data_IF_163705371808
#
_entry.id   IF_163705371808
#
_cell.length_a   1.000
_cell.length_b   1.000
_cell.length_c   1.000
_cell.angle_alpha   90.00
_cell.angle_beta   90.00
_cell.angle_gamma   90.00
#
_symmetry.space_group_name_H-M   'P 1'
#
loop_
_entity.id
_entity.type
_entity.pdbx_description
1 polymer ?
#
# COMPACT_ATOMS: atom_id res chain seq x y z
N UNK A 1 37.59 -21.66 2.10
CA UNK A 1 37.73 -20.42 2.62
C UNK A 1 36.66 -19.65 2.81
N UNK A 2 36.47 -18.85 3.75
CA UNK A 2 35.42 -18.06 4.43
C UNK A 2 34.33 -17.18 3.46
N UNK A 3 34.94 -17.04 2.71
CA UNK A 3 34.29 -16.17 1.51
C UNK A 3 33.61 -17.55 0.43
N UNK A 4 33.61 -18.88 0.58
CA UNK A 4 32.91 -19.52 -0.42
C UNK A 4 31.25 -19.36 0.41
N UNK A 5 31.26 -19.00 1.57
CA UNK A 5 29.68 -18.93 1.94
C UNK A 5 28.46 -18.01 1.26
N UNK A 6 29.36 -16.56 1.05
CA UNK A 6 29.00 -15.26 0.39
C UNK A 6 28.20 -16.05 -0.97
N UNK A 7 28.17 -16.95 -1.67
CA UNK A 7 26.92 -16.98 -2.79
C UNK A 7 25.95 -17.63 -2.18
N UNK A 8 26.17 -18.62 -1.61
CA UNK A 8 24.74 -19.05 -0.36
C UNK A 8 24.05 -18.13 0.35
N UNK A 9 24.94 -17.02 1.06
CA UNK A 9 24.15 -16.07 1.32
C UNK A 9 23.34 -15.27 0.68
N UNK A 10 23.82 -15.09 -0.32
CA UNK A 10 23.31 -13.90 -1.00
C UNK A 10 22.14 -14.62 -1.98
N UNK A 11 22.07 -16.08 -2.14
CA UNK A 11 20.61 -16.55 -2.82
C UNK A 11 19.46 -16.39 -1.86
N UNK A 12 20.27 -16.48 -0.34
CA UNK A 12 19.13 -16.73 0.65
C UNK A 12 18.85 -15.44 1.11
N UNK A 13 19.26 -14.12 0.92
CA UNK A 13 19.13 -12.80 0.93
C UNK A 13 18.33 -12.51 -0.29
N UNK A 14 18.70 -12.67 -1.77
CA UNK A 14 17.73 -12.22 -2.61
C UNK A 14 16.32 -12.78 -2.35
N UNK A 15 16.21 -14.60 -2.00
CA UNK A 15 15.02 -14.95 -1.92
C UNK A 15 13.87 -14.31 -0.86
N UNK A 16 14.91 -13.80 -0.07
CA UNK A 16 13.85 -13.23 1.00
C UNK A 16 13.33 -11.85 1.04
N UNK A 17 14.40 -11.34 0.45
CA UNK A 17 14.01 -10.18 -0.94
C UNK A 17 13.37 -9.66 -1.67
N UNK A 18 13.04 -10.54 -2.39
CA UNK A 18 12.09 -10.89 -3.01
C UNK A 18 10.86 -10.17 -2.63
N UNK A 19 10.31 -11.21 -2.22
CA UNK A 19 9.02 -11.01 -1.74
C UNK A 19 8.31 -9.39 -1.41
N UNK A 20 9.49 -9.11 -0.53
CA UNK A 20 9.24 -7.76 -0.44
C UNK A 20 8.75 -6.64 -1.59
N UNK A 21 9.88 -7.01 -2.08
CA UNK A 21 9.66 -6.10 -3.48
C UNK A 21 8.44 -6.00 -4.41
N UNK A 22 8.14 -7.09 -5.00
CA UNK A 22 7.29 -7.76 -5.54
C UNK A 22 5.64 -7.38 -4.67
N UNK A 23 5.46 -7.65 -3.47
CA UNK A 23 4.68 -7.17 -2.42
C UNK A 23 4.53 -5.68 -3.05
N UNK A 24 5.41 -4.72 -2.42
CA UNK A 24 5.88 -3.33 -2.74
C UNK A 24 5.53 -2.33 -4.31
N UNK A 25 5.80 -3.46 -4.99
CA UNK A 25 5.57 -3.29 -6.54
C UNK A 25 4.10 -3.53 -6.88
N UNK A 26 3.69 -4.47 -6.33
CA UNK A 26 2.18 -4.64 -6.78
C UNK A 26 1.16 -4.29 -5.62
N UNK A 27 1.59 -3.76 -4.66
CA UNK A 27 0.54 -2.62 -4.02
C UNK A 27 0.71 -1.38 -4.80
N UNK A 28 2.05 -1.14 -5.45
CA UNK A 28 2.01 0.50 -5.92
C UNK A 28 1.01 0.32 -7.29
N UNK A 29 0.87 -0.65 -8.31
CA UNK A 29 0.20 -0.54 -9.18
C UNK A 29 -1.41 -1.06 -8.83
N UNK A 30 -1.71 -1.68 -7.61
CA UNK A 30 -3.13 -2.03 -7.29
C UNK A 30 -4.06 -1.34 -6.53
N UNK A 31 -3.18 0.33 -5.60
CA UNK A 31 -3.58 0.69 -5.27
C UNK A 31 -3.00 2.55 -5.40
N UNK A 32 -3.74 2.52 -6.63
CA UNK A 32 -3.60 3.72 -7.33
C UNK A 32 -2.30 4.74 -6.59
N UNK A 33 -0.81 3.82 -6.94
CA UNK A 33 0.36 4.48 -6.66
C UNK A 33 0.94 4.17 -5.30
N UNK A 34 -0.22 3.95 -4.34
CA UNK A 34 0.26 3.82 -2.84
C UNK A 34 0.71 2.44 -2.67
N UNK A 35 2.05 2.18 -1.72
CA UNK A 35 2.99 1.58 -1.53
C UNK A 35 2.45 0.50 -0.07
N UNK A 36 1.82 1.30 0.00
CA UNK A 36 1.43 0.62 1.76
C UNK A 36 0.12 0.44 1.92
N UNK A 37 -0.05 -0.30 2.51
CA UNK A 37 -1.59 -0.87 3.34
C UNK A 37 -2.33 -0.30 4.47
N UNK A 38 -3.08 0.19 4.25
CA UNK A 38 -4.26 0.80 5.58
C UNK A 38 -3.97 -0.04 6.82
N UNK A 39 -3.73 -0.21 7.41
CA UNK A 39 -4.32 -1.05 8.59
C UNK A 39 -5.30 -0.80 9.45
N UNK A 40 -7.00 -0.73 9.34
CA UNK A 40 -7.97 -0.39 9.40
C UNK A 40 -8.01 -1.14 11.04
N UNK A 41 -7.70 -1.92 11.33
CA UNK A 41 -7.96 -2.96 12.79
C UNK A 41 -7.42 -2.42 13.69
N UNK A 42 -6.65 -1.08 13.48
CA UNK A 42 -5.82 -0.46 14.69
C UNK A 42 -6.77 -0.18 15.22
N UNK A 43 -7.74 0.55 14.86
CA UNK A 43 -8.66 1.54 15.55
C UNK A 43 -10.09 1.53 15.11
N UNK A 44 -11.32 1.55 15.34
CA UNK A 44 -12.38 1.45 15.24
C UNK A 44 -12.77 2.76 14.65
N UNK A 45 -12.12 4.08 14.60
CA UNK A 45 -12.26 5.17 14.04
C UNK A 45 -11.89 4.63 12.32
N UNK A 46 -10.55 4.20 12.63
CA UNK A 46 -9.65 3.77 10.83
C UNK A 46 -10.94 2.90 10.11
N UNK A 47 -11.72 1.74 10.85
CA UNK A 47 -12.75 0.78 10.41
C UNK A 47 -13.45 1.54 9.87
N UNK A 48 -14.02 2.84 10.89
CA UNK A 48 -15.26 3.33 10.16
C UNK A 48 -14.69 4.57 8.90
N UNK A 49 -13.81 5.34 9.17
CA UNK A 49 -13.46 5.90 7.58
C UNK A 49 -12.77 4.98 6.62
N UNK A 50 -12.60 3.80 6.80
CA UNK A 50 -11.95 2.52 5.90
C UNK A 50 -13.31 2.46 5.01
N UNK A 51 -14.66 2.01 5.68
CA UNK A 51 -15.65 1.41 5.25
C UNK A 51 -16.41 2.96 4.74
N UNK A 52 -16.31 4.09 4.84
CA UNK A 52 -16.56 5.55 4.26
C UNK A 52 -15.97 5.57 2.95
N UNK A 53 -14.80 5.10 3.05
CA UNK A 53 -14.34 5.85 1.84
C UNK A 53 -14.56 4.44 0.29
N UNK A 54 -14.93 3.03 1.23
CA UNK A 54 -15.23 2.36 0.10
C UNK A 54 -16.43 2.91 -0.32
N UNK A 55 -17.35 3.49 0.71
CA UNK A 55 -18.51 3.51 -0.27
C UNK A 55 -18.78 4.64 -1.09
N UNK A 56 -17.60 5.86 -1.00
CA UNK A 56 -18.09 6.93 -1.64
C UNK A 56 -17.38 6.71 -2.79
N UNK A 57 -15.76 5.98 -3.07
CA UNK A 57 -15.03 6.02 -4.48
C UNK A 57 -14.96 4.21 -4.67
N UNK A 58 -15.65 3.58 -4.10
CA UNK A 58 -15.72 2.20 -4.14
C UNK A 58 -14.05 1.54 -3.90
N UNK A 59 -13.19 2.74 -3.67
CA UNK A 59 -11.40 2.00 -3.08
C UNK A 59 -11.17 2.80 -1.93
N UNK A 60 -10.63 2.17 -1.00
CA UNK A 60 -10.24 3.00 -0.07
C UNK A 60 -8.66 3.65 -0.10
N UNK A 61 -8.12 3.38 -1.69
CA UNK A 61 -7.15 4.11 -2.09
C UNK A 61 -7.31 5.10 -3.35
N UNK A 62 -8.60 5.33 -3.24
CA UNK A 62 -8.90 6.42 -4.01
C UNK A 62 -8.79 7.51 -3.66
N UNK A 63 -8.11 8.79 -2.89
CA UNK A 63 -8.72 9.53 -2.50
C UNK A 63 -9.81 10.92 -3.08
N UNK A 64 -10.40 11.20 -1.93
CA UNK A 64 -11.57 12.38 -2.99
C UNK A 64 -11.68 13.74 -2.50
N UNK A 65 -10.57 14.41 -2.85
CA UNK A 65 -10.14 15.73 -2.35
C UNK A 65 -11.55 17.12 -2.59
N UNK A 66 -11.32 18.48 -2.74
CA UNK A 66 -11.58 19.38 -2.59
C UNK A 66 -12.43 19.78 -4.12
N UNK A 67 -11.67 18.96 -5.13
CA UNK A 67 -12.34 18.90 -6.22
C UNK A 67 -13.85 18.51 -6.51
N UNK A 68 -14.26 17.95 -5.62
CA UNK A 68 -15.67 16.91 -5.23
C UNK A 68 -16.91 17.66 -4.67
N UNK A 69 -16.01 18.85 -3.95
CA UNK A 69 -17.25 20.25 -3.80
C UNK A 69 -17.50 20.90 -4.71
N UNK A 70 -18.68 21.29 -4.82
CA UNK A 70 -18.94 22.55 -5.96
C UNK A 70 -18.46 23.69 -5.59
N UNK A 71 -18.23 24.46 -6.30
CA UNK A 71 -17.86 26.01 -6.05
C UNK A 71 -19.00 26.56 -5.69
N UNK A 72 -19.18 27.42 -4.66
CA UNK A 72 -20.51 28.22 -4.59
C UNK A 72 -20.33 29.21 -5.39
N UNK A 73 -21.76 29.16 -6.23
CA UNK A 73 -22.17 30.45 -6.80
C UNK A 73 -21.59 31.93 -6.79
N UNK A 74 -20.85 32.90 -7.27
CA UNK A 74 -20.27 34.05 -6.61
C UNK A 74 -21.62 34.92 -7.52
#
# INVERSE_FOLDING_TARGET
MWWETIPSAVIVWAALFAPCVIGYGSNYLRKNGKWENRNWLTNKHDHAAYLRDLYITGSEFIPRGLEAIPDEEK
#
